data_IF_104332799533
#
_entry.id   IF_104332799533
#
_cell.length_a   1.000
_cell.length_b   1.000
_cell.length_c   1.000
_cell.angle_alpha   90.00
_cell.angle_beta   90.00
_cell.angle_gamma   90.00
#
_symmetry.space_group_name_H-M   'P 1'
#
loop_
_entity.id
_entity.type
_entity.pdbx_description
1 polymer ?
#
# COMPACT_ATOMS: atom_id res chain seq x y z
N UNK A 1 -26.50 -0.15 5.04
CA UNK A 1 -25.27 -0.06 5.11
C UNK A 1 -24.99 -0.53 4.14
N UNK A 2 -24.29 -0.01 3.04
CA UNK A 2 -24.16 -0.58 1.53
C UNK A 2 -22.90 -1.03 1.68
N UNK A 3 -23.34 -2.17 1.10
CA UNK A 3 -21.52 -3.15 1.10
C UNK A 3 -20.14 -2.68 -0.02
N UNK A 4 -20.05 -1.80 0.61
CA UNK A 4 -18.53 -1.79 -0.20
C UNK A 4 -17.84 -2.87 -0.72
N UNK A 5 -17.72 -3.19 -1.82
CA UNK A 5 -16.70 -4.78 -2.04
C UNK A 5 -15.63 -3.69 -2.39
N UNK A 6 -14.38 -4.48 -2.24
CA UNK A 6 -13.07 -4.18 -2.61
C UNK A 6 -12.25 -5.36 -2.40
N UNK A 7 -11.98 -4.97 -3.32
CA UNK A 7 -10.58 -5.62 -4.14
C UNK A 7 -9.03 -5.74 -3.94
N UNK A 8 -8.74 -6.70 -3.26
CA UNK A 8 -6.78 -6.86 -2.60
C UNK A 8 -6.42 -7.43 -4.53
N UNK A 9 -5.39 -5.64 -4.80
CA UNK A 9 -4.52 -5.93 -5.84
C UNK A 9 -2.77 -6.04 -5.11
N UNK A 10 -1.95 -7.23 -5.56
CA UNK A 10 -0.99 -7.52 -5.14
C UNK A 10 -0.01 -6.10 -6.40
N UNK A 11 0.50 -5.17 -5.63
CA UNK A 11 1.28 -4.63 -6.27
C UNK A 11 2.94 -3.90 -5.55
N UNK A 12 3.59 -3.73 -6.92
CA UNK A 12 5.02 -3.56 -6.53
C UNK A 12 4.83 -1.97 -5.27
N UNK A 13 5.81 -1.76 -4.40
CA UNK A 13 6.47 -0.69 -3.37
C UNK A 13 6.18 0.62 -4.18
N UNK A 14 6.95 0.35 -5.55
CA UNK A 14 6.91 1.75 -6.11
C UNK A 14 6.06 2.53 -6.87
N UNK A 15 4.83 1.49 -7.07
CA UNK A 15 3.64 1.96 -7.48
C UNK A 15 2.70 2.93 -7.13
N UNK A 16 2.97 2.34 -5.59
CA UNK A 16 1.72 2.56 -4.56
C UNK A 16 2.32 4.39 -4.39
N UNK A 17 1.57 5.14 -4.08
CA UNK A 17 1.19 6.53 -4.29
C UNK A 17 0.77 7.04 -3.02
N UNK A 18 0.58 8.30 -2.39
CA UNK A 18 0.01 8.83 -1.48
C UNK A 18 -1.03 8.90 -1.87
N UNK A 19 -2.20 8.46 -1.16
CA UNK A 19 -3.83 7.86 -1.31
C UNK A 19 -4.03 6.62 -1.33
N UNK A 20 -3.54 6.29 -1.75
CA UNK A 20 -3.52 4.66 -2.17
C UNK A 20 -4.47 4.21 -0.04
N UNK A 21 -4.90 2.82 -0.68
CA UNK A 21 -5.12 2.18 0.67
C UNK A 21 -4.80 0.96 0.67
N UNK A 22 -3.43 0.55 1.75
CA UNK A 22 -2.88 -0.61 1.63
C UNK A 22 -3.60 -1.45 3.05
N UNK A 23 -3.32 -2.87 2.71
CA UNK A 23 -3.08 -3.76 4.13
C UNK A 23 -1.27 -3.99 4.23
N UNK A 24 -1.09 -3.61 5.32
CA UNK A 24 -0.49 -3.32 6.22
C UNK A 24 0.49 -4.40 6.20
N UNK A 25 1.45 -5.18 6.87
CA UNK A 25 1.85 -6.71 7.16
C UNK A 25 1.26 -6.39 8.27
N UNK A 26 1.13 -6.14 9.49
CA UNK A 26 0.29 -6.14 10.97
C UNK A 26 -0.75 -6.43 10.62
N UNK A 27 -1.69 -6.50 9.32
CA UNK A 27 -2.79 -6.73 8.89
C UNK A 27 -4.40 -5.89 8.95
N UNK A 28 -3.74 -4.43 8.86
CA UNK A 28 -4.67 -3.69 9.43
C UNK A 28 -4.09 -2.62 8.13
N UNK A 29 -5.50 -1.84 7.93
CA UNK A 29 -5.95 -1.48 6.86
C UNK A 29 -5.13 0.27 6.92
N UNK A 30 -4.54 0.65 6.25
CA UNK A 30 -4.21 1.50 6.12
C UNK A 30 -3.77 2.47 4.73
N UNK A 31 -4.17 3.92 5.32
CA UNK A 31 -4.60 5.04 4.18
C UNK A 31 -2.78 5.70 3.89
N UNK A 32 -1.95 5.49 2.74
CA UNK A 32 -0.93 5.84 3.14
C UNK A 32 -0.87 7.55 2.75
N UNK A 33 -0.12 8.24 3.10
CA UNK A 33 0.32 9.36 2.81
C UNK A 33 1.68 10.24 2.76
N UNK A 34 1.70 11.11 1.96
CA UNK A 34 3.09 11.23 1.20
C UNK A 34 4.43 11.22 2.89
N UNK A 35 3.74 11.62 3.85
CA UNK A 35 4.62 11.38 4.82
C UNK A 35 5.07 9.81 4.78
N UNK A 36 4.33 8.94 4.80
CA UNK A 36 4.30 7.48 5.10
C UNK A 36 5.46 7.16 3.98
N UNK A 37 5.40 7.42 2.63
CA UNK A 37 6.42 7.19 1.56
C UNK A 37 7.58 8.04 2.31
N UNK A 38 8.81 6.89 2.09
CA UNK A 38 10.31 7.80 1.79
C UNK A 38 11.19 7.17 1.00
N UNK A 39 12.12 7.65 0.57
CA UNK A 39 12.93 7.47 -0.24
C UNK A 39 14.18 7.40 0.89
N UNK A 40 15.13 6.24 0.72
CA UNK A 40 16.56 6.23 1.44
C UNK A 40 17.48 5.98 0.35
N UNK A 41 18.48 6.25 0.34
CA UNK A 41 19.56 6.11 -0.92
C UNK A 41 20.29 4.71 -0.57
N UNK A 42 19.86 3.98 0.17
CA UNK A 42 20.29 2.70 0.70
C UNK A 42 19.56 1.35 0.81
N UNK A 43 17.91 1.86 1.21
CA UNK A 43 17.34 0.70 1.18
C UNK A 43 16.12 0.88 0.22
N UNK A 44 16.14 2.23 -1.03
CA UNK A 44 14.72 2.00 -1.93
C UNK A 44 13.85 2.82 -1.29
N UNK A 45 12.83 2.86 -1.63
CA UNK A 45 11.32 3.32 -1.02
C UNK A 45 11.01 2.59 0.29
N UNK A 46 10.99 3.23 1.05
CA UNK A 46 10.05 2.25 2.41
C UNK A 46 8.32 3.22 2.60
N UNK A 47 7.75 1.82 3.04
CA UNK A 47 6.40 2.70 3.37
C UNK A 47 6.58 2.43 4.37
N UNK A 48 5.80 2.69 5.79
CA UNK A 48 5.46 3.06 6.99
C UNK A 48 7.16 2.55 7.21
N UNK A 49 8.03 2.98 6.75
CA UNK A 49 9.28 2.61 7.30
C UNK A 49 9.79 1.03 6.92
N UNK A 50 8.94 0.50 6.01
CA UNK A 50 9.22 -0.99 5.73
C UNK A 50 9.45 -0.81 4.24
N UNK A 51 10.68 -1.71 3.77
CA UNK A 51 11.20 -1.48 2.50
C UNK A 51 10.73 -3.02 2.01
N UNK A 52 9.75 -3.39 2.72
CA UNK A 52 8.57 -4.81 1.93
C UNK A 52 10.36 -5.72 0.94
N UNK A 53 10.92 -6.29 1.81
CA UNK A 53 12.20 -6.41 1.54
C UNK A 53 13.22 -5.82 -0.07
N UNK A 54 13.23 -4.86 0.13
CA UNK A 54 13.86 -4.24 -0.79
C UNK A 54 12.86 -4.27 -2.39
N UNK A 55 11.75 -4.43 -1.92
CA UNK A 55 10.49 -4.34 -2.89
C UNK A 55 10.01 -5.83 -3.67
N UNK A 56 10.58 -6.79 -3.25
CA UNK A 56 10.34 -7.89 -3.37
C UNK A 56 9.06 -8.85 -3.03
N UNK A 57 8.67 -7.86 -2.02
CA UNK A 57 7.32 -8.58 -1.40
C UNK A 57 6.72 -7.10 -1.89
N UNK A 58 5.32 -8.21 -2.50
CA UNK A 58 4.34 -7.20 -3.21
C UNK A 58 3.56 -6.54 -2.01
N UNK A 59 3.16 -5.38 -1.94
CA UNK A 59 1.94 -4.67 -1.65
C UNK A 59 0.69 -4.79 -1.60
N UNK A 60 -0.43 -5.25 -0.83
CA UNK A 60 -1.97 -5.40 -0.74
C UNK A 60 -2.44 -4.41 -0.85
N UNK A 61 -2.89 -3.73 -1.73
CA UNK A 61 -3.14 -2.30 -2.04
C UNK A 61 -5.14 -2.76 -2.41
N UNK A 62 -5.60 -1.92 -1.56
CA UNK A 62 -7.15 -2.27 -1.63
C UNK A 62 -7.94 -1.40 -2.76
N UNK A 63 -8.55 -1.84 -3.76
CA UNK A 63 -8.96 -0.85 -4.39
C UNK A 63 -10.58 -1.35 -4.88
N UNK A 64 -11.36 -0.07 -4.51
CA UNK A 64 -12.97 0.55 -4.15
C UNK A 64 -13.52 0.35 -5.66
N UNK A 65 -14.28 -0.97 -5.84
CA UNK A 65 -15.19 -1.59 -6.20
C UNK A 65 -16.58 -0.67 -6.56
N UNK A 66 -17.08 -0.04 -6.95
CA UNK A 66 -18.44 0.61 -6.62
C UNK A 66 -19.16 -0.38 -7.45
N UNK A 67 -19.67 -1.02 -7.48
CA UNK A 67 -20.56 -2.10 -7.93
C UNK A 67 -21.68 -1.27 -8.39
N UNK A 68 -22.23 -1.07 -9.78
CA UNK A 68 -23.13 -0.26 -10.44
C UNK A 68 -24.54 -0.63 -10.49
#
# INVERSE_FOLDING_TARGET
MDKMDYEIEEVHISTIQAEDTILHTDGLIRTVCNVNIRHSSFMGITLFGNSYRLGNVLVKRLRIITVK
#
